data_IF_860492395793
#
_entry.id   IF_860492395793
#
_cell.length_a   1.000
_cell.length_b   1.000
_cell.length_c   1.000
_cell.angle_alpha   90.00
_cell.angle_beta   90.00
_cell.angle_gamma   90.00
#
_symmetry.space_group_name_H-M   'P 1'
#
loop_
_entity.id
_entity.type
_entity.pdbx_description
1 polymer ?
#
# COMPACT_ATOMS: atom_id res chain seq x y z
N UNK A 1 -10.41 27.97 11.15
CA UNK A 1 -11.33 27.06 11.37
C UNK A 1 -10.30 25.52 11.03
N UNK A 2 -10.08 24.64 12.07
CA UNK A 2 -9.22 23.42 11.74
C UNK A 2 -9.59 23.00 10.72
N UNK A 3 -8.21 22.78 9.73
CA UNK A 3 -8.74 22.01 8.42
C UNK A 3 -9.22 20.56 8.44
N UNK A 4 -10.53 20.01 7.61
CA UNK A 4 -10.68 18.62 7.62
C UNK A 4 -9.63 17.63 7.38
N UNK A 5 -10.00 16.85 8.54
CA UNK A 5 -8.57 15.82 8.01
C UNK A 5 -9.46 15.34 6.71
N UNK A 6 -8.25 14.74 6.08
CA UNK A 6 -8.23 13.90 4.80
C UNK A 6 -6.49 12.87 4.51
N UNK A 7 -7.10 11.73 4.54
CA UNK A 7 -6.03 10.94 4.23
C UNK A 7 -6.39 9.83 2.83
N UNK A 8 -5.63 9.19 2.29
CA UNK A 8 -5.86 8.52 1.45
C UNK A 8 -4.95 7.26 0.96
N UNK A 9 -5.79 6.37 0.47
CA UNK A 9 -4.66 5.13 0.08
C UNK A 9 -4.62 5.22 -1.43
N UNK A 10 -3.18 4.86 -1.64
CA UNK A 10 -2.47 5.35 -2.97
C UNK A 10 -2.22 4.15 -3.23
N UNK A 11 -2.96 3.22 -4.27
CA UNK A 11 -2.00 2.32 -4.74
C UNK A 11 -1.47 2.26 -6.21
N UNK A 12 -0.39 1.90 -6.12
CA UNK A 12 0.00 1.41 -7.55
C UNK A 12 -0.73 -0.33 -8.28
N UNK A 13 -1.37 0.26 -9.51
CA UNK A 13 -1.86 -1.34 -9.65
C UNK A 13 -1.11 -2.18 -10.76
N UNK A 14 0.12 -2.38 -9.19
CA UNK A 14 0.89 -3.64 -9.76
C UNK A 14 0.76 -5.17 -9.41
N UNK A 15 -0.52 -5.44 -9.10
CA UNK A 15 -1.20 -6.44 -8.27
C UNK A 15 -2.26 -6.75 -7.09
N UNK A 16 -2.39 -8.00 -6.90
CA UNK A 16 -3.25 -8.09 -6.04
C UNK A 16 -3.51 -7.45 -4.21
N UNK A 17 -4.42 -7.41 -3.91
CA UNK A 17 -4.57 -6.40 -2.76
C UNK A 17 -3.51 -7.36 -1.41
N UNK A 18 -2.22 -6.85 -1.49
CA UNK A 18 -1.85 -8.24 -0.27
C UNK A 18 -2.04 -7.21 0.72
N UNK A 19 -2.25 -8.63 2.19
CA UNK A 19 -2.16 -7.89 3.31
C UNK A 19 -1.77 -6.34 4.08
N UNK A 20 -0.72 -6.03 3.89
CA UNK A 20 0.43 -5.02 4.15
C UNK A 20 -0.84 -3.71 3.51
N UNK A 21 -0.97 -3.75 2.24
CA UNK A 21 -1.35 -2.63 1.16
C UNK A 21 -3.10 -2.57 2.14
N UNK A 22 -3.78 -3.78 2.31
CA UNK A 22 -4.88 -3.73 3.12
C UNK A 22 -4.86 -3.12 4.16
N UNK A 23 -3.81 -3.85 5.08
CA UNK A 23 -3.60 -2.72 6.75
C UNK A 23 -3.17 -1.77 6.20
N UNK A 24 -2.37 -0.56 5.22
CA UNK A 24 -2.27 0.54 4.87
C UNK A 24 -3.43 1.05 4.50
N UNK A 25 -4.32 0.97 4.16
CA UNK A 25 -6.12 1.23 3.30
C UNK A 25 -6.77 1.06 4.80
N UNK A 26 -6.50 0.21 5.64
CA UNK A 26 -7.69 -0.18 6.83
C UNK A 26 -7.33 1.02 8.12
N UNK A 27 -5.94 1.23 8.39
CA UNK A 27 -5.42 2.87 9.13
C UNK A 27 -6.07 3.91 8.71
N UNK A 28 -6.04 4.01 7.41
CA UNK A 28 -6.52 5.53 7.12
C UNK A 28 -7.71 5.60 6.83
N UNK A 29 -8.10 4.44 6.64
CA UNK A 29 -10.00 4.65 6.75
C UNK A 29 -10.28 4.37 8.43
N UNK A 30 -10.09 3.66 9.18
CA UNK A 30 -9.93 3.61 10.53
C UNK A 30 -9.39 5.54 11.36
N UNK A 31 -8.66 6.05 10.53
CA UNK A 31 -8.45 7.47 10.80
C UNK A 31 -9.22 8.23 10.66
N UNK A 32 -9.26 8.15 9.15
CA UNK A 32 -10.56 9.27 8.78
C UNK A 32 -11.85 8.80 9.82
N UNK A 33 -12.61 7.81 9.56
CA UNK A 33 -13.86 7.36 10.15
C UNK A 33 -13.96 8.14 11.65
N UNK A 34 -12.80 7.71 12.43
CA UNK A 34 -12.43 8.21 13.48
C UNK A 34 -12.96 9.51 13.79
N UNK A 35 -12.13 10.41 13.14
CA UNK A 35 -11.77 11.62 13.64
C UNK A 35 -12.96 12.36 12.36
N UNK A 36 -14.01 12.28 11.64
CA UNK A 36 -15.24 12.52 11.22
C UNK A 36 -14.02 12.98 9.89
N UNK A 37 -13.43 12.64 9.17
CA UNK A 37 -12.99 12.74 8.06
C UNK A 37 -12.97 12.60 6.76
N UNK A 38 -12.45 12.09 5.44
CA UNK A 38 -12.38 12.21 4.08
C UNK A 38 -11.74 11.12 3.89
N UNK A 39 -12.08 10.22 3.14
CA UNK A 39 -11.08 8.58 3.01
C UNK A 39 -11.15 8.37 1.84
N UNK A 40 -10.19 8.77 0.81
CA UNK A 40 -9.72 9.46 -0.69
C UNK A 40 -9.02 7.89 -1.19
N UNK A 41 -9.24 7.59 -2.10
CA UNK A 41 -8.39 6.66 -3.17
C UNK A 41 -7.62 6.96 -4.33
N UNK A 42 -6.68 7.64 -4.39
CA UNK A 42 -6.05 7.55 -5.92
C UNK A 42 -5.01 6.66 -6.27
N UNK A 43 -5.30 6.38 -7.63
CA UNK A 43 -4.46 4.99 -8.48
C UNK A 43 -2.99 5.78 -8.72
N UNK A 44 -1.80 5.15 -8.05
CA UNK A 44 -0.86 5.62 -8.49
C UNK A 44 0.41 4.48 -10.06
N UNK A 45 -0.35 4.90 -11.48
CA UNK A 45 -0.22 4.66 -12.35
C UNK A 45 0.48 5.13 -13.38
N UNK A 46 1.48 5.60 -13.11
CA UNK A 46 2.28 6.07 -13.47
C UNK A 46 3.85 5.42 -13.88
N UNK A 47 3.96 4.24 -13.38
CA UNK A 47 4.73 2.95 -13.66
C UNK A 47 4.19 1.81 -14.90
N UNK A 48 3.78 2.43 -16.26
CA UNK A 48 3.42 1.93 -17.22
C UNK A 48 4.33 0.09 -17.22
N UNK A 49 5.20 -0.36 -17.02
CA UNK A 49 5.76 -1.33 -16.89
C UNK A 49 4.80 -1.75 -16.65
N UNK A 50 4.98 -1.65 -15.01
CA UNK A 50 4.81 -2.93 -14.04
C UNK A 50 3.05 -2.75 -13.80
N UNK A 51 2.09 -2.08 -15.02
CA UNK A 51 0.56 -2.31 -14.69
C UNK A 51 0.39 -3.57 -14.60
N UNK A 52 -0.31 -3.92 -14.04
CA UNK A 52 -1.05 -5.50 -13.97
C UNK A 52 -2.98 -5.23 -14.55
N UNK A 53 -3.22 -5.58 -15.67
CA UNK A 53 -4.44 -5.65 -16.21
C UNK A 53 -5.84 -5.33 -14.89
N UNK A 54 -5.72 -6.13 -14.23
CA UNK A 54 -6.83 -6.09 -12.91
C UNK A 54 -6.47 -5.81 -12.20
N UNK A 55 -5.07 -5.07 -12.12
CA UNK A 55 -4.10 -4.44 -10.69
C UNK A 55 -5.58 -3.40 -9.73
N UNK A 56 -6.16 -2.42 -10.23
CA UNK A 56 -7.07 -1.38 -10.03
C UNK A 56 -7.94 -2.21 -9.45
N UNK A 57 -8.83 -3.16 -10.15
CA UNK A 57 -10.05 -3.57 -9.90
C UNK A 57 -10.05 -4.45 -8.71
N UNK A 58 -8.72 -5.05 -8.33
CA UNK A 58 -8.72 -6.29 -7.32
C UNK A 58 -7.91 -5.49 -6.37
N UNK A 59 -7.88 -3.82 -6.30
CA UNK A 59 -7.71 -3.18 -4.89
C UNK A 59 -9.09 -2.57 -4.81
N UNK A 60 -9.89 -2.24 -5.32
CA UNK A 60 -11.25 -1.58 -4.88
C UNK A 60 -12.68 -3.19 -4.70
N UNK A 61 -12.45 -3.47 -5.24
CA UNK A 61 -13.82 -4.90 -5.06
C UNK A 61 -13.20 -5.41 -3.23
N UNK A 62 -11.41 -5.41 -3.37
CA UNK A 62 -11.62 -6.33 -2.15
C UNK A 62 -11.57 -5.39 -1.07
N UNK A 63 -11.51 -3.81 -1.37
CA UNK A 63 -11.38 -2.91 -0.22
C UNK A 63 -13.03 -3.03 0.22
N UNK A 64 -13.93 -2.81 -1.03
CA UNK A 64 -15.42 -3.09 -0.33
C UNK A 64 -15.86 -4.60 0.22
N UNK A 65 -15.06 -5.26 -0.24
CA UNK A 65 -15.36 -6.87 0.56
C UNK A 65 -15.01 -6.78 2.09
N UNK A 66 -13.85 -5.83 2.24
CA UNK A 66 -13.42 -5.56 4.06
C UNK A 66 -14.86 -4.45 4.35
N UNK A 67 -15.42 -4.27 3.72
CA UNK A 67 -16.39 -3.00 4.06
C UNK A 67 -15.56 -1.36 4.29
N UNK A 68 -14.42 -1.21 3.82
CA UNK A 68 -14.02 -0.14 3.60
C UNK A 68 -14.56 0.68 2.01
N UNK A 69 -15.45 1.85 2.80
CA UNK A 69 -16.08 2.85 2.02
C UNK A 69 -15.31 3.97 1.70
N UNK A 70 -15.50 5.04 0.56
CA UNK A 70 -14.55 6.13 0.51
C UNK A 70 -15.43 7.06 -0.07
N UNK A 71 -15.03 7.99 0.16
CA UNK A 71 -15.57 9.38 0.12
C UNK A 71 -15.52 9.82 -1.45
N UNK A 72 -14.03 9.35 -2.11
CA UNK A 72 -13.48 9.90 -3.30
C UNK A 72 -12.73 8.65 -3.71
N UNK A 73 -12.85 8.54 -5.00
CA UNK A 73 -11.89 7.68 -6.14
C UNK A 73 -12.22 7.70 -7.18
N UNK A 74 -11.79 7.09 -8.24
CA UNK A 74 -11.39 7.16 -9.86
C UNK A 74 -12.86 6.70 -10.35
N UNK A 75 -13.74 6.51 -9.82
CA UNK A 75 -14.91 5.31 -10.04
C UNK A 75 -16.30 6.68 -9.65
N UNK A 76 -15.82 7.77 -8.97
CA UNK A 76 -16.97 8.67 -8.44
C UNK A 76 -16.24 9.90 -8.82
N UNK A 77 -15.07 10.24 -9.21
CA UNK A 77 -14.16 11.23 -9.51
C UNK A 77 -13.46 11.27 -10.84
N UNK A 78 -13.46 12.21 -11.38
CA UNK A 78 -12.65 12.57 -12.46
C UNK A 78 -11.01 13.12 -11.88
N UNK A 79 -9.82 12.20 -12.47
CA UNK A 79 -8.77 13.06 -12.46
C UNK A 79 -7.62 12.31 -10.95
N UNK A 80 -8.31 11.21 -10.60
CA UNK A 80 -7.75 10.11 -9.18
C UNK A 80 -7.52 9.51 -9.60
N UNK A 81 -6.71 9.03 -11.69
CA UNK A 81 -5.66 8.00 -11.57
C UNK A 81 -4.42 9.06 -11.80
N UNK A 82 -3.14 9.06 -11.51
CA UNK A 82 -1.80 10.29 -11.95
C UNK A 82 -1.41 10.28 -13.18
N UNK A 83 -2.29 9.21 -14.36
CA UNK A 83 -1.79 8.79 -15.66
C UNK A 83 -2.93 10.30 -16.22
N UNK A 84 -3.77 10.47 -16.07
CA UNK A 84 -5.29 11.28 -15.96
C UNK A 84 -4.74 13.30 -15.76
N UNK A 85 -3.58 13.46 -15.02
CA UNK A 85 -3.05 14.08 -14.79
C UNK A 85 -1.95 14.72 -14.62
N UNK A 86 -1.25 14.36 -15.83
CA UNK A 86 -0.32 14.82 -16.33
C UNK A 86 0.37 16.39 -17.41
N UNK A 87 -1.01 16.90 -17.47
CA UNK A 87 -0.84 18.38 -17.54
C UNK A 87 -0.63 19.14 -16.05
N UNK A 88 -1.13 18.96 -15.28
CA UNK A 88 -1.24 19.54 -13.83
C UNK A 88 0.25 19.29 -13.35
N UNK A 89 1.33 17.63 -13.49
CA UNK A 89 2.51 18.00 -13.34
C UNK A 89 3.22 18.67 -13.84
N UNK A 90 2.72 19.06 -15.43
CA UNK A 90 3.45 19.58 -15.92
C UNK A 90 3.91 21.10 -15.88
N UNK A 91 2.94 21.77 -15.64
CA UNK A 91 2.77 23.37 -14.76
C UNK A 91 3.54 23.02 -13.70
N UNK A 92 3.58 22.63 -13.00
CA UNK A 92 4.83 22.77 -11.89
C UNK A 92 5.98 22.39 -11.98
N UNK A 93 6.09 21.46 -13.05
CA UNK A 93 7.66 21.38 -13.15
C UNK A 93 8.39 22.94 -14.41
N UNK A 94 7.40 23.31 -15.12
CA UNK A 94 7.43 24.39 -15.58
C UNK A 94 7.71 25.46 -14.65
N UNK A 95 6.62 25.75 -13.74
CA UNK A 95 7.15 26.89 -12.72
C UNK A 95 8.64 26.40 -11.98
N UNK A 96 8.86 25.15 -11.60
CA UNK A 96 9.83 25.11 -10.99
C UNK A 96 11.33 25.55 -11.90
N UNK A 97 10.97 25.21 -13.05
CA UNK A 97 11.97 25.57 -14.39
C UNK A 97 12.39 26.80 -14.49
N UNK A 98 11.29 27.75 -14.57
CA UNK A 98 10.91 29.19 -14.24
C UNK A 98 11.91 29.83 -13.32
N UNK A 99 11.24 29.47 -12.03
CA UNK A 99 12.31 29.89 -10.61
C UNK A 99 13.36 29.39 -10.48
N UNK A 100 13.45 28.78 -11.68
CA UNK A 100 15.68 28.23 -11.45
C UNK A 100 15.37 27.24 -10.21
N UNK A 101 14.57 26.83 -9.63
CA UNK A 101 14.78 25.80 -8.01
C UNK A 101 14.90 24.14 -9.46
N UNK A 102 14.52 23.99 -10.56
CA UNK A 102 14.85 23.26 -11.43
C UNK A 102 15.50 23.06 -12.88
N UNK A 103 15.89 22.33 -13.39
CA UNK A 103 16.65 22.38 -14.65
C UNK A 103 16.92 20.86 -15.62
N UNK A 104 16.78 21.09 -17.22
CA UNK A 104 16.91 20.27 -17.86
C UNK A 104 18.41 19.58 -17.81
N UNK A 105 18.20 18.60 -17.37
CA UNK A 105 19.61 17.52 -17.41
C UNK A 105 19.78 16.80 -18.62
N UNK A 106 20.90 16.74 -19.50
CA UNK A 106 21.21 16.08 -20.60
C UNK A 106 22.26 14.75 -19.94
N UNK A 107 22.50 14.56 -19.28
CA UNK A 107 23.10 13.86 -19.18
C UNK A 107 22.90 12.20 -18.97
N UNK A 108 23.31 10.94 -20.00
CA UNK A 108 22.98 9.61 -20.42
C UNK A 108 23.25 8.58 -19.18
N UNK A 109 22.34 7.47 -19.54
CA UNK A 109 22.69 6.60 -18.57
C UNK A 109 24.04 6.19 -18.44
N UNK A 110 24.76 5.78 -19.31
CA UNK A 110 25.84 5.53 -19.61
C UNK A 110 27.16 6.47 -18.49
N UNK A 111 26.75 7.52 -19.17
CA UNK A 111 27.69 8.79 -18.42
C UNK A 111 27.03 8.39 -17.03
N UNK A 112 26.32 8.65 -16.96
CA UNK A 112 25.83 7.93 -15.16
C UNK A 112 26.60 6.99 -14.51
N UNK A 113 26.27 6.21 -15.17
CA UNK A 113 26.96 4.93 -15.04
C UNK A 113 28.67 4.78 -14.80
N UNK A 114 28.88 5.64 -15.22
CA UNK A 114 30.68 5.49 -15.45
C UNK A 114 30.95 7.02 -14.39
N UNK A 115 30.06 7.88 -14.05
CA UNK A 115 30.12 8.30 -13.03
C UNK A 115 30.40 7.58 -11.63
N UNK A 116 28.84 7.16 -11.62
CA UNK A 116 29.09 6.51 -10.29
C UNK A 116 30.41 5.06 -10.11
N UNK A 117 30.64 4.53 -11.82
CA UNK A 117 31.75 3.51 -11.10
C UNK A 117 33.28 3.97 -10.95
N UNK A 118 33.64 5.53 -11.29
CA UNK A 118 34.56 6.65 -10.75
C UNK A 118 34.41 6.63 -9.33
N UNK A 119 32.90 7.20 -8.83
CA UNK A 119 32.70 7.26 -7.37
C UNK A 119 32.93 6.23 -6.78
N UNK A 120 32.49 5.01 -6.82
CA UNK A 120 32.96 3.77 -6.17
C UNK A 120 34.36 3.68 -5.91
N UNK A 121 34.76 3.57 -7.33
CA UNK A 121 36.42 3.33 -7.16
C UNK A 121 37.45 3.94 -6.54
N UNK A 122 36.81 5.36 -6.44
CA UNK A 122 37.64 6.48 -5.75
C UNK A 122 37.40 6.39 -4.00
N UNK A 123 36.32 5.61 -3.65
CA UNK A 123 35.78 4.71 -2.29
C UNK A 123 34.78 6.41 -1.91
N UNK A 124 34.28 7.04 -2.52
CA UNK A 124 33.03 8.16 -2.65
C UNK A 124 31.77 7.53 -2.54
N UNK A 125 30.77 8.24 -2.08
CA UNK A 125 29.34 7.58 -1.72
C UNK A 125 29.31 8.02 -3.14
N UNK A 126 28.25 7.21 -4.11
CA UNK A 126 28.12 7.84 -5.45
C UNK A 126 26.82 8.53 -5.24
N UNK A 127 26.91 9.92 -6.11
CA UNK A 127 25.96 10.78 -5.98
C UNK A 127 26.25 11.04 -7.40
N UNK A 128 24.82 11.88 -7.67
CA UNK A 128 25.10 12.93 -9.15
C UNK A 128 25.38 14.46 -8.62
N UNK A 129 26.33 14.59 -10.21
CA UNK A 129 26.67 15.85 -9.85
C UNK A 129 26.35 16.84 -10.85
N UNK A 130 25.77 17.79 -10.52
CA UNK A 130 25.37 19.35 -12.27
C UNK A 130 26.06 19.15 -12.80
N UNK A 131 26.18 18.79 -13.63
CA UNK A 131 26.76 18.79 -15.59
C UNK A 131 27.40 20.26 -15.21
N UNK A 132 26.74 21.43 -15.20
CA UNK A 132 26.86 22.92 -15.18
C UNK A 132 27.62 23.27 -14.31
N UNK A 133 27.98 22.74 -13.24
CA UNK A 133 29.09 23.25 -12.38
C UNK A 133 30.34 23.80 -12.93
N UNK A 134 30.77 24.53 -12.82
CA UNK A 134 31.60 25.85 -13.08
C UNK A 134 31.88 26.37 -14.35
N UNK A 135 30.72 25.85 -15.48
CA UNK A 135 30.29 26.30 -16.70
C UNK A 135 29.77 27.89 -17.04
N UNK A 136 30.73 28.73 -17.01
CA UNK A 136 30.20 29.86 -17.69
C UNK A 136 28.66 30.16 -18.69
N UNK A 137 27.66 31.19 -18.37
CA UNK A 137 26.04 31.17 -19.61
C UNK A 137 26.51 30.59 -20.56
N UNK A 138 27.69 31.00 -21.56
CA UNK A 138 27.63 30.87 -23.13
C UNK A 138 28.65 28.79 -23.19
N UNK A 139 29.10 28.36 -22.52
CA UNK A 139 29.40 27.34 -22.36
C UNK A 139 28.34 26.05 -21.89
N UNK A 140 27.36 26.53 -21.17
CA UNK A 140 25.97 25.84 -20.60
C UNK A 140 25.43 25.92 -22.28
N UNK A 141 24.85 26.78 -22.56
CA UNK A 141 24.23 27.28 -23.53
C UNK A 141 25.22 26.07 -24.91
N UNK A 142 26.20 26.04 -25.43
CA UNK A 142 27.25 25.59 -26.18
C UNK A 142 26.87 24.32 -26.08
N UNK A 143 26.96 23.39 -24.63
CA UNK A 143 26.75 22.13 -24.08
C UNK A 143 25.12 21.85 -24.27
N UNK A 144 24.36 22.62 -24.30
CA UNK A 144 22.71 22.01 -24.12
C UNK A 144 22.54 22.21 -25.74
N UNK A 145 22.69 22.99 -26.23
CA UNK A 145 22.86 22.63 -28.01
C UNK A 145 23.64 21.67 -28.38
N UNK A 146 24.78 21.38 -28.25
CA UNK A 146 25.53 19.77 -28.84
C UNK A 146 24.29 18.82 -28.32
N UNK A 147 24.12 18.81 -27.39
CA UNK A 147 22.96 17.47 -26.35
C UNK A 147 21.57 17.40 -27.71
N UNK A 148 20.97 18.86 -27.61
CA UNK A 148 19.98 18.43 -28.60
C UNK A 148 20.39 18.21 -29.84
N UNK A 149 21.55 18.51 -30.54
CA UNK A 149 21.74 18.16 -31.86
C UNK A 149 22.07 17.29 -31.88
N UNK A 150 22.46 15.94 -30.98
CA UNK A 150 23.06 14.53 -31.14
C UNK A 150 20.95 14.43 -30.51
N UNK A 151 20.46 15.20 -30.44
CA UNK A 151 18.95 13.97 -30.17
C UNK A 151 18.68 13.59 -28.61
N UNK A 152 19.83 14.34 -27.65
CA UNK A 152 19.10 13.54 -25.92
C UNK A 152 18.52 14.49 -25.78
N UNK A 153 17.54 13.81 -25.11
CA UNK A 153 15.98 14.55 -24.27
C UNK A 153 16.36 14.27 -23.00
N UNK A 154 16.25 15.62 -22.49
CA UNK A 154 16.91 16.09 -20.83
C UNK A 154 15.47 15.38 -20.36
N UNK A 155 16.27 15.08 -18.98
CA UNK A 155 15.23 14.97 -18.06
C UNK A 155 15.11 16.03 -17.31
N UNK A 156 14.01 16.45 -16.14
CA UNK A 156 14.23 17.58 -15.32
C UNK A 156 14.43 17.14 -13.75
N UNK A 157 15.52 17.86 -13.24
CA UNK A 157 15.90 17.74 -11.90
C UNK A 157 15.63 18.78 -10.82
N UNK A 158 15.45 18.35 -9.82
CA UNK A 158 15.04 19.57 -9.14
C UNK A 158 15.98 19.64 -8.36
N UNK A 159 17.13 21.20 -7.85
CA UNK A 159 18.05 20.95 -7.52
C UNK A 159 17.75 21.00 -6.08
N UNK A 160 18.94 20.02 -4.95
CA UNK A 160 18.99 20.22 -3.89
C UNK A 160 19.54 20.95 -3.26
N UNK A 161 19.71 21.47 -1.78
CA UNK A 161 20.68 22.30 -1.22
C UNK A 161 21.40 20.99 -0.23
N UNK A 162 22.89 20.74 -0.57
CA UNK A 162 23.38 19.65 0.56
C UNK A 162 23.60 20.34 1.96
N UNK A 163 23.08 21.30 1.99
CA UNK A 163 23.47 22.15 3.30
C UNK A 163 21.98 22.05 4.10
N UNK A 164 20.71 21.65 3.57
CA UNK A 164 19.52 21.35 3.64
C UNK A 164 19.54 20.25 4.69
N UNK A 165 18.38 20.77 6.14
CA UNK A 165 18.12 19.40 6.88
C UNK A 165 16.79 19.45 6.72
N UNK A 166 16.02 18.59 6.32
CA UNK A 166 14.82 17.78 6.49
C UNK A 166 14.15 17.07 7.94
N UNK A 167 13.51 18.24 8.11
CA UNK A 167 12.62 17.61 9.79
C UNK A 167 11.71 17.23 9.46
N UNK A 168 10.88 16.28 9.95
CA UNK A 168 9.62 15.83 10.56
C UNK A 168 9.07 15.53 12.00
N UNK A 169 8.36 15.67 12.72
CA UNK A 169 7.97 14.36 13.77
C UNK A 169 6.69 13.68 13.18
N UNK A 170 7.37 12.15 13.04
CA UNK A 170 6.04 11.34 12.57
C UNK A 170 5.51 10.71 13.40
N UNK A 171 3.78 10.71 13.00
CA UNK A 171 2.56 10.24 14.21
C UNK A 171 2.97 8.91 14.46
N UNK A 172 3.97 7.98 13.81
CA UNK A 172 4.54 6.83 14.35
C UNK A 172 5.41 6.62 14.90
N UNK A 173 6.98 6.88 13.99
CA UNK A 173 8.33 7.02 14.86
C UNK A 173 8.87 7.94 15.52
N UNK A 174 8.16 9.47 15.91
CA UNK A 174 8.30 10.57 16.50
C UNK A 174 9.52 10.99 15.77
N UNK A 175 10.58 11.91 16.24
CA UNK A 175 11.40 12.75 15.28
C UNK A 175 12.09 11.91 14.30
N UNK A 176 12.05 12.57 13.51
CA UNK A 176 13.10 12.10 11.74
C UNK A 176 13.81 13.58 11.35
N UNK A 177 15.03 13.45 11.21
CA UNK A 177 16.08 14.33 10.60
C UNK A 177 17.08 13.40 9.76
N UNK A 178 17.22 14.19 8.19
CA UNK A 178 17.30 13.99 7.27
C UNK A 178 18.48 15.04 6.70
N UNK A 179 19.79 14.69 6.43
CA UNK A 179 20.77 15.63 6.17
C UNK A 179 20.58 15.69 4.13
N UNK A 180 20.35 16.90 3.42
CA UNK A 180 20.54 16.61 2.13
C UNK A 180 21.02 15.88 1.36
N UNK A 181 22.79 16.43 2.17
CA UNK A 181 23.79 15.54 1.75
C UNK A 181 23.67 14.00 1.27
N UNK A 182 22.77 13.78 2.37
CA UNK A 182 22.30 11.58 1.81
C UNK A 182 21.59 11.26 0.99
N UNK A 183 21.22 12.13 -0.05
CA UNK A 183 19.72 12.25 -0.81
C UNK A 183 20.39 11.64 -2.04
N UNK A 184 21.90 11.98 -2.23
CA UNK A 184 22.56 11.98 -3.58
C UNK A 184 22.15 12.85 -4.61
N UNK A 185 22.45 14.01 -4.31
CA UNK A 185 22.63 15.21 -5.33
C UNK A 185 21.06 15.53 -5.77
N UNK A 186 21.23 16.52 -6.72
CA UNK A 186 20.13 16.90 -7.52
C UNK A 186 19.41 15.48 -8.51
N UNK A 187 18.07 15.34 -7.82
CA UNK A 187 17.18 13.84 -8.07
C UNK A 187 16.18 14.15 -9.81
N UNK A 188 15.81 13.31 -10.47
CA UNK A 188 14.83 13.66 -11.66
C UNK A 188 13.47 13.55 -10.38
N UNK A 189 12.64 14.87 -11.29
CA UNK A 189 11.52 15.67 -11.22
C UNK A 189 10.64 14.61 -12.36
N UNK A 190 11.26 14.53 -13.91
CA UNK A 190 10.64 14.37 -14.64
C UNK A 190 11.33 13.25 -15.71
N UNK A 191 10.70 12.05 -16.01
CA UNK A 191 11.92 11.10 -17.07
C UNK A 191 11.58 11.84 -18.08
N UNK A 192 12.65 11.19 -19.47
CA UNK A 192 12.95 11.52 -20.42
C UNK A 192 10.98 11.72 -21.22
N UNK A 193 10.63 10.11 -20.74
CA UNK A 193 9.05 9.93 -21.58
C UNK A 193 8.29 11.51 -20.95
N UNK A 194 8.60 12.28 -20.23
CA UNK A 194 7.50 13.42 -20.21
C UNK A 194 7.04 12.68 -18.68
N UNK A 195 6.79 11.78 -17.90
CA UNK A 195 5.99 11.48 -16.98
C UNK A 195 7.01 11.64 -15.38
N UNK A 196 5.98 12.04 -14.74
CA UNK A 196 6.57 12.16 -13.39
C UNK A 196 7.37 11.16 -12.59
N UNK A 197 8.41 11.46 -11.57
CA UNK A 197 8.89 10.48 -10.67
C UNK A 197 7.67 10.75 -9.50
N UNK A 198 7.92 9.33 -8.75
CA UNK A 198 7.12 9.00 -7.80
C UNK A 198 6.45 10.14 -6.83
N UNK A 199 8.34 10.39 -6.29
CA UNK A 199 8.20 11.35 -5.25
C UNK A 199 7.67 13.11 -5.57
N UNK A 200 7.52 13.35 -6.86
CA UNK A 200 7.15 14.29 -7.28
C UNK A 200 5.51 14.33 -7.67
N UNK A 201 5.32 13.20 -8.30
CA UNK A 201 3.83 13.39 -8.55
C UNK A 201 2.71 13.29 -7.44
N UNK A 202 3.53 12.10 -6.41
CA UNK A 202 2.94 12.49 -4.67
C UNK A 202 2.33 13.65 -4.16
N UNK A 203 3.48 14.82 -4.09
CA UNK A 203 3.36 15.60 -3.36
C UNK A 203 2.35 16.45 -3.98
N UNK A 204 2.62 16.81 -5.38
CA UNK A 204 1.52 17.47 -5.83
C UNK A 204 0.10 16.74 -6.12
N UNK A 205 -0.09 15.55 -5.97
CA UNK A 205 -1.44 15.23 -5.63
C UNK A 205 -2.42 15.38 -4.25
N UNK A 206 -1.13 14.96 -3.75
CA UNK A 206 -1.50 15.32 -2.14
C UNK A 206 -1.26 16.61 -1.56
N UNK A 207 -0.86 17.24 -2.67
CA UNK A 207 -1.78 19.13 -2.09
C UNK A 207 -2.76 19.36 -2.51
N UNK A 208 -3.05 18.85 -4.03
CA UNK A 208 -4.46 19.41 -4.75
C UNK A 208 -5.48 18.84 -4.49
N UNK A 209 -5.29 17.36 -3.86
CA UNK A 209 -6.21 16.60 -3.24
C UNK A 209 -6.69 16.99 -1.44
N UNK A 210 -5.85 18.42 -1.23
CA UNK A 210 -5.82 18.89 0.07
C UNK A 210 -5.57 17.49 1.27
N UNK A 211 -4.62 16.64 1.07
CA UNK A 211 -4.83 15.55 2.21
C UNK A 211 -3.56 16.29 3.61
N UNK A 212 -4.36 16.03 4.52
CA UNK A 212 -4.31 16.38 5.87
C UNK A 212 -3.08 15.60 6.12
N UNK A 213 -3.03 13.79 6.40
CA UNK A 213 -2.38 12.91 6.86
C UNK A 213 -1.74 11.94 6.08
N UNK A 214 -0.68 11.25 5.58
CA UNK A 214 -0.14 10.64 4.94
C UNK A 214 0.67 9.22 6.02
N UNK A 215 -0.67 8.33 5.66
CA UNK A 215 -0.10 7.22 6.26
C UNK A 215 0.16 6.24 5.70
N UNK A 216 1.15 5.35 5.71
CA UNK A 216 2.18 4.67 4.65
C UNK A 216 2.58 4.10 5.13
N UNK A 217 3.23 2.52 4.44
CA UNK A 217 4.30 1.74 4.68
C UNK A 217 6.04 2.33 5.30
N UNK A 218 6.78 1.93 6.21
CA UNK A 218 7.82 2.90 6.37
C UNK A 218 8.68 2.44 5.58
N UNK A 219 8.72 1.70 4.63
CA UNK A 219 9.56 1.79 3.55
C UNK A 219 9.56 2.61 2.60
N UNK A 220 8.90 3.69 2.76
CA UNK A 220 8.53 5.16 2.35
C UNK A 220 9.23 6.23 2.84
N UNK A 221 9.96 6.00 4.67
CA UNK A 221 10.48 6.93 5.02
C UNK A 221 11.90 7.76 4.45
N UNK A 222 12.31 6.69 3.53
CA UNK A 222 13.62 7.26 2.88
C UNK A 222 13.48 7.92 2.07
N UNK A 223 11.78 8.23 1.20
CA UNK A 223 11.09 8.93 0.16
C UNK A 223 10.56 10.52 0.70
N UNK A 224 10.52 10.31 1.84
CA UNK A 224 10.16 11.93 3.01
C UNK A 224 11.02 12.85 2.40
N UNK A 225 12.43 12.93 2.72
CA UNK A 225 12.98 14.30 2.52
C UNK A 225 13.02 14.79 1.13
N UNK A 226 13.28 13.98 0.05
CA UNK A 226 12.59 14.10 -1.31
C UNK A 226 11.14 14.81 -1.44
N UNK A 227 10.07 14.39 -0.87
CA UNK A 227 8.86 15.11 -1.09
C UNK A 227 9.01 16.28 -0.37
N UNK A 228 9.24 16.42 0.73
CA UNK A 228 9.49 17.74 1.50
C UNK A 228 10.40 18.69 0.73
N UNK A 229 11.38 18.43 0.25
CA UNK A 229 12.24 19.11 -1.11
C UNK A 229 11.20 19.46 -1.69
N UNK A 230 10.45 19.15 -2.55
CA UNK A 230 9.40 19.77 -3.22
C UNK A 230 8.42 20.51 -2.86
N UNK A 231 7.49 20.06 -1.21
CA UNK A 231 7.03 21.05 -0.81
C UNK A 231 7.48 22.09 -0.81
N UNK A 232 8.88 22.49 0.07
CA UNK A 232 9.59 23.35 0.33
C UNK A 232 9.94 24.42 -1.22
N UNK A 233 9.98 23.53 -2.26
CA UNK A 233 10.28 24.27 -3.35
C UNK A 233 9.15 25.24 -4.03
N UNK A 234 8.19 24.61 -3.79
CA UNK A 234 6.41 25.04 -4.11
C UNK A 234 5.96 26.12 -3.22
N UNK A 235 7.10 26.16 -1.63
CA UNK A 235 6.49 26.87 -0.88
C UNK A 235 5.08 26.19 -0.46
N UNK A 236 5.38 25.31 -0.12
CA UNK A 236 3.73 24.65 0.71
C UNK A 236 3.82 24.28 1.56
N UNK A 237 3.40 23.94 2.44
CA UNK A 237 2.95 22.80 3.92
C UNK A 237 2.73 21.47 3.57
N UNK A 238 4.03 21.06 4.21
CA UNK A 238 3.64 19.46 3.57
C UNK A 238 2.64 18.93 4.75
N UNK A 239 1.66 17.97 4.60
CA UNK A 239 1.15 17.41 5.29
C UNK A 239 1.65 16.62 6.66
N UNK A 240 1.05 16.23 7.49
CA UNK A 240 1.79 15.00 8.72
C UNK A 240 1.73 13.61 8.04
N UNK A 241 2.87 12.93 8.59
CA UNK A 241 3.22 11.85 8.13
C UNK A 241 3.24 11.12 8.98
N UNK A 242 2.96 9.28 8.79
CA UNK A 242 3.01 8.19 9.56
C UNK A 242 3.57 7.17 8.75
N UNK A 243 4.64 6.66 9.51
CA UNK A 243 4.89 5.57 8.47
C UNK A 243 5.47 4.33 9.56
N UNK A 244 3.93 3.86 9.12
CA UNK A 244 3.89 2.42 10.29
C UNK A 244 5.14 1.07 10.03
N UNK A 245 5.17 0.35 10.98
CA UNK A 245 5.90 -0.67 10.52
C UNK A 245 5.86 -1.90 9.63
N UNK A 246 6.56 -2.81 9.17
CA UNK A 246 6.78 -3.86 8.31
C UNK A 246 5.87 -5.17 9.12
N UNK A 247 4.86 -5.72 8.13
CA UNK A 247 4.41 -7.07 8.66
C UNK A 247 5.33 -8.38 8.50
N UNK A 248 5.75 -8.92 9.45
CA UNK A 248 6.62 -9.94 9.82
C UNK A 248 5.93 -11.20 9.53
N UNK A 249 6.54 -12.38 9.12
CA UNK A 249 5.72 -13.76 9.43
C UNK A 249 6.10 -13.73 11.01
N UNK A 250 5.02 -14.66 11.57
CA UNK A 250 5.65 -14.90 13.44
C UNK A 250 6.45 -15.88 13.36
N UNK A 251 6.71 -16.87 12.39
CA UNK A 251 7.00 -18.22 12.61
C UNK A 251 8.73 -17.61 12.16
N UNK A 252 8.82 -17.33 11.05
CA UNK A 252 10.18 -17.17 10.59
C UNK A 252 10.96 -15.43 11.17
N UNK A 253 9.96 -14.82 11.75
CA UNK A 253 10.29 -13.39 12.14
C UNK A 253 10.87 -12.63 10.88
N UNK A 254 11.03 -13.00 9.96
CA UNK A 254 11.07 -12.10 8.04
C UNK A 254 9.84 -11.47 7.52
N UNK A 255 10.31 -10.45 6.83
CA UNK A 255 9.09 -9.40 6.49
C UNK A 255 8.29 -10.61 5.21
N UNK A 256 7.00 -10.98 5.69
CA UNK A 256 5.92 -11.74 4.81
C UNK A 256 6.15 -11.35 3.58
N UNK A 257 6.45 -12.64 2.90
CA UNK A 257 6.75 -12.49 1.21
C UNK A 257 5.71 -13.58 0.76
N UNK A 258 5.31 -13.34 -0.51
CA UNK A 258 4.98 -14.06 -1.47
C UNK A 258 5.60 -15.85 -1.99
N UNK A 259 6.38 -15.66 -0.87
CA UNK A 259 7.44 -17.53 -0.81
C UNK A 259 6.09 -18.01 0.03
N UNK A 260 6.12 -17.39 1.55
CA UNK A 260 5.33 -18.08 2.66
C UNK A 260 4.19 -18.60 2.43
N UNK A 261 4.14 -20.21 1.86
CA UNK A 261 3.25 -20.93 1.17
C UNK A 261 2.06 -21.41 1.95
N UNK A 262 2.41 -21.01 3.78
CA UNK A 262 2.09 -21.38 4.82
C UNK A 262 0.59 -20.36 5.18
N UNK A 263 1.10 -19.57 4.45
CA UNK A 263 0.45 -17.70 4.64
C UNK A 263 -0.23 -17.38 3.60
N UNK A 264 -1.88 -17.13 3.89
CA UNK A 264 -2.43 -16.15 3.03
C UNK A 264 -2.45 -14.65 3.21
N UNK A 265 -1.58 -14.11 1.81
CA UNK A 265 -1.32 -12.82 1.94
C UNK A 265 -2.08 -11.68 1.04
N UNK A 266 -2.93 -12.36 0.33
CA UNK A 266 -3.86 -11.30 -0.72
C UNK A 266 -5.22 -11.77 -0.10
N UNK A 267 -6.04 -10.66 0.00
CA UNK A 267 -6.93 -10.76 0.60
C UNK A 267 -8.38 -10.97 -0.63
N UNK A 268 -8.37 -11.37 -1.38
CA UNK A 268 -8.84 -12.57 -2.26
C UNK A 268 -8.64 -13.74 -1.88
N UNK A 269 -7.54 -14.39 -1.43
CA UNK A 269 -7.42 -15.81 -1.03
C UNK A 269 -8.43 -16.20 0.05
N UNK A 270 -8.39 -14.87 0.80
CA UNK A 270 -9.60 -15.16 1.82
C UNK A 270 -11.02 -15.20 1.81
N UNK A 271 -10.98 -14.17 0.52
CA UNK A 271 -12.87 -13.75 0.12
C UNK A 271 -12.47 -15.36 -0.94
N UNK A 272 -11.87 -15.99 -1.61
CA UNK A 272 -12.09 -17.04 -2.53
C UNK A 272 -12.72 -18.31 -1.33
N UNK A 273 -11.77 -18.13 0.21
CA UNK A 273 -12.00 -19.31 1.08
C UNK A 273 -13.16 -19.17 1.94
N UNK A 274 -13.97 -18.38 1.55
CA UNK A 274 -15.17 -18.09 2.43
C UNK A 274 -15.15 -17.50 3.55
N UNK A 275 -13.93 -16.91 4.42
CA UNK A 275 -12.99 -16.05 5.63
C UNK A 275 -14.84 -14.44 5.62
N UNK A 276 -15.38 -14.71 6.72
CA UNK A 276 -15.79 -13.61 6.95
C UNK A 276 -15.29 -12.29 6.89
N UNK A 277 -16.19 -11.22 6.10
CA UNK A 277 -14.86 -9.94 6.02
C UNK A 277 -14.85 -9.11 7.14
N UNK A 278 -15.43 -9.63 7.79
CA UNK A 278 -15.16 -8.64 9.74
C UNK A 278 -14.28 -8.82 10.17
N UNK A 279 -14.21 -10.85 9.94
CA UNK A 279 -12.67 -11.58 10.64
C UNK A 279 -11.39 -10.94 10.05
N UNK A 280 -11.36 -10.61 8.86
CA UNK A 280 -10.36 -10.21 8.02
C UNK A 280 -9.62 -8.76 8.29
N UNK A 281 -11.25 -7.92 8.22
CA UNK A 281 -10.87 -6.59 8.74
C UNK A 281 -10.58 -6.45 10.33
N UNK A 282 -11.22 -7.27 11.18
CA UNK A 282 -10.87 -6.78 12.47
C UNK A 282 -9.22 -7.40 12.62
N UNK A 283 -8.85 -8.56 12.02
CA UNK A 283 -7.50 -8.99 12.29
C UNK A 283 -6.30 -8.14 12.06
N UNK A 284 -6.78 -7.41 10.71
CA UNK A 284 -5.87 -7.16 10.05
C UNK A 284 -5.68 -5.22 11.09
N UNK A 285 -7.04 -5.02 11.59
CA UNK A 285 -6.80 -3.75 12.73
C UNK A 285 -5.96 -4.39 14.03
N UNK A 286 -5.83 -5.26 14.29
CA UNK A 286 -4.51 -5.86 15.33
C UNK A 286 -3.06 -5.90 14.26
N UNK A 287 -2.82 -5.35 13.60
CA UNK A 287 -1.71 -5.91 13.09
C UNK A 287 -0.62 -4.61 13.25
N UNK A 288 -0.15 -4.54 14.49
CA UNK A 288 0.79 -3.04 14.44
C UNK A 288 -0.23 -1.94 15.01
N UNK A 289 -1.62 -2.04 15.82
CA UNK A 289 -2.14 -1.36 16.55
C UNK A 289 -3.20 -2.29 17.75
N UNK A 290 -2.76 -1.59 19.00
CA UNK A 290 -4.08 -1.97 19.80
C UNK A 290 -5.32 -1.27 20.58
N UNK A 291 -6.28 -1.56 20.82
CA UNK A 291 -7.26 -0.07 21.38
C UNK A 291 -6.62 -0.65 22.90
N UNK A 292 -6.34 -1.63 23.29
CA UNK A 292 -5.78 -1.95 25.24
C UNK A 292 -7.00 -2.92 25.46
N UNK A 293 -6.34 -3.35 26.91
CA UNK A 293 -7.27 -4.61 27.25
C UNK A 293 -6.91 -5.84 26.93
N UNK A 294 -7.78 -6.99 26.45
CA UNK A 294 -7.39 -8.41 26.28
C UNK A 294 -8.42 -8.74 25.51
N UNK A 295 -9.29 -7.65 24.68
CA UNK A 295 -10.23 -8.29 24.31
C UNK A 295 -9.86 -8.01 22.60
N UNK A 296 -10.15 -8.76 21.84
CA UNK A 296 -9.56 -9.08 20.22
C UNK A 296 -10.55 -8.92 19.26
N UNK A 297 -11.72 -9.39 19.89
CA UNK A 297 -13.16 -9.46 18.67
C UNK A 297 -13.91 -8.18 18.81
N UNK A 298 -13.66 -7.27 17.59
CA UNK A 298 -14.35 -6.02 17.64
C UNK A 298 -15.31 -5.73 16.63
N UNK A 299 -16.20 -5.44 16.95
CA UNK A 299 -16.93 -5.02 15.52
C UNK A 299 -16.12 -3.77 14.81
N UNK A 300 -16.81 -3.41 13.39
CA UNK A 300 -16.01 -2.23 12.86
C UNK A 300 -16.18 -1.05 13.64
N UNK A 301 -17.36 -0.69 13.88
CA UNK A 301 -17.57 -0.14 14.50
C UNK A 301 -17.40 0.58 15.99
N UNK A 302 -16.84 -0.67 16.93
CA UNK A 302 -15.94 -0.58 17.59
C UNK A 302 -14.47 -0.25 17.59
N UNK A 303 -14.01 -0.66 16.55
CA UNK A 303 -13.03 -0.39 16.14
C UNK A 303 -12.28 1.19 15.96
N UNK A 304 -13.28 1.26 14.88
CA UNK A 304 -13.91 2.90 14.57
C UNK A 304 -13.46 4.08 15.75
N UNK A 305 -14.14 3.54 16.69
CA UNK A 305 -14.48 4.37 18.18
C UNK A 305 -12.84 4.40 18.87
N UNK A 306 -12.70 3.12 19.16
CA UNK A 306 -11.36 2.93 20.04
C UNK A 306 -10.30 3.11 18.90
N UNK A 307 -10.10 3.36 17.87
CA UNK A 307 -8.72 4.11 17.20
C UNK A 307 -8.22 5.07 17.84
N UNK A 308 -7.25 5.13 18.09
CA UNK A 308 -6.18 6.30 18.80
C UNK A 308 -4.72 5.83 17.71
N UNK A 309 -4.26 6.62 16.99
CA UNK A 309 -3.43 6.62 16.40
C UNK A 309 -1.42 6.91 17.44
N UNK A 310 -2.03 7.69 18.77
CA UNK A 310 -1.08 7.23 19.35
C UNK A 310 -0.65 5.58 19.95
N UNK A 311 -1.38 4.63 19.39
CA UNK A 311 -1.41 3.57 19.82
C UNK A 311 -0.84 2.68 19.26
N UNK A 312 -0.18 3.11 17.73
CA UNK A 312 0.39 2.31 16.59
C UNK A 312 1.67 1.88 16.95
N UNK A 313 1.74 0.86 16.79
CA UNK A 313 2.93 0.53 17.16
C UNK A 313 4.53 0.59 16.67
N UNK A 314 5.36 0.81 17.33
CA UNK A 314 6.64 1.24 16.36
C UNK A 314 7.71 -0.12 16.30
N UNK A 315 6.97 -1.05 16.47
CA UNK A 315 7.74 -2.71 16.36
C UNK A 315 6.96 -3.35 14.78
N UNK A 316 7.76 -3.81 14.13
CA UNK A 316 7.27 -4.73 13.32
C UNK A 316 6.00 -5.78 13.99
N UNK A 317 4.84 -5.79 13.05
CA UNK A 317 3.76 -6.35 13.50
C UNK A 317 3.90 -8.01 12.71
N UNK A 318 3.62 -9.15 14.16
CA UNK A 318 3.78 -10.02 13.59
C UNK A 318 2.68 -10.79 12.85
N UNK A 319 2.58 -11.40 11.79
CA UNK A 319 1.42 -11.98 11.03
C UNK A 319 0.77 -13.83 11.55
N UNK A 320 0.11 -13.95 12.47
CA UNK A 320 -0.10 -15.04 12.61
C UNK A 320 -1.42 -15.56 12.26
N UNK A 321 -0.89 -16.92 11.22
CA UNK A 321 -2.12 -17.65 10.30
C UNK A 321 -3.55 -18.09 11.73
N UNK A 322 -2.60 -19.25 12.45
CA UNK A 322 -3.58 -19.65 13.55
C UNK A 322 -4.55 -18.23 14.72
N UNK A 323 -3.83 -17.41 14.72
CA UNK A 323 -4.75 -16.14 15.55
C UNK A 323 -5.83 -15.91 14.36
N UNK A 324 -5.67 -15.79 12.92
CA UNK A 324 -6.46 -15.43 12.12
C UNK A 324 -7.47 -16.70 12.06
N UNK A 325 -7.10 -17.75 11.91
CA UNK A 325 -8.11 -18.60 12.19
C UNK A 325 -8.90 -18.87 13.04
N UNK A 326 -8.05 -18.92 14.18
CA UNK A 326 -9.25 -18.58 15.48
C UNK A 326 -9.87 -17.39 15.53
N UNK A 327 -9.66 -16.20 15.09
CA UNK A 327 -10.40 -14.83 14.93
C UNK A 327 -11.66 -15.41 14.08
N UNK A 328 -11.66 -16.09 12.85
CA UNK A 328 -12.57 -16.44 11.97
C UNK A 328 -13.62 -17.36 12.54
N UNK A 329 -12.65 -18.12 12.89
CA UNK A 329 -13.92 -18.86 13.63
C UNK A 329 -14.35 -18.65 14.91
N UNK A 330 -14.47 -18.00 15.55
CA UNK A 330 -15.23 -17.19 16.64
C UNK A 330 -16.31 -16.16 16.20
N UNK A 331 -15.91 -15.40 14.96
CA UNK A 331 -16.66 -15.02 14.40
C UNK A 331 -17.72 -15.70 13.42
N UNK A 332 -17.42 -16.67 12.80
CA UNK A 332 -18.35 -18.03 12.13
C UNK A 332 -19.45 -18.27 12.99
N UNK A 333 -18.94 -18.76 14.35
CA UNK A 333 -19.62 -19.55 15.23
C UNK A 333 -20.64 -18.80 16.38
N UNK A 334 -20.35 -17.15 16.50
CA UNK A 334 -21.35 -16.54 16.20
C UNK A 334 -22.34 -15.51 15.48
N UNK A 335 -22.19 -15.50 13.89
CA UNK A 335 -23.00 -15.20 13.14
C UNK A 335 -24.19 -16.29 12.87
N UNK A 336 -24.86 -15.68 12.64
CA UNK A 336 -26.49 -16.22 12.09
C UNK A 336 -26.07 -17.77 11.07
N UNK A 337 -27.01 -18.16 11.23
CA UNK A 337 -26.88 -19.37 10.47
C UNK A 337 -26.94 -19.08 9.44
N UNK A 338 -28.07 -18.12 8.59
CA UNK A 338 -28.47 -18.25 7.31
C UNK A 338 -26.95 -17.38 5.85
N UNK A 339 -26.00 -16.50 7.24
CA UNK A 339 -25.09 -15.96 6.57
C UNK A 339 -24.28 -17.25 6.95
N UNK A 340 -23.36 -18.27 7.17
CA UNK A 340 -22.74 -19.18 7.26
C UNK A 340 -23.20 -19.83 5.96
N UNK A 341 -24.25 -20.15 6.30
CA UNK A 341 -24.98 -21.15 4.86
C UNK A 341 -24.79 -20.59 3.63
N UNK A 342 -24.88 -19.21 3.85
CA UNK A 342 -24.86 -18.57 2.55
C UNK A 342 -23.32 -18.73 1.99
N UNK A 343 -22.14 -18.47 3.05
CA UNK A 343 -20.95 -18.87 2.63
C UNK A 343 -20.61 -19.84 1.94
N UNK A 344 -21.01 -21.00 3.26
CA UNK A 344 -20.89 -22.60 2.58
C UNK A 344 -21.56 -23.32 1.00
N UNK A 345 -22.52 -22.23 1.00
CA UNK A 345 -23.76 -23.03 -0.16
C UNK A 345 -22.56 -23.30 -1.18
N UNK A 346 -21.54 -22.16 -1.73
CA UNK A 346 -21.02 -22.42 -2.83
C UNK A 346 -20.36 -23.92 -3.19
N UNK A 347 -19.55 -23.73 -2.64
CA UNK A 347 -18.95 -24.69 -1.35
C UNK A 347 -19.21 -26.36 -1.82
N UNK A 348 -20.18 -26.35 -1.12
CA UNK A 348 -20.83 -27.44 -1.31
C UNK A 348 -21.47 -28.12 -2.85
N UNK A 349 -22.26 -26.69 -3.40
CA UNK A 349 -22.84 -27.14 -4.97
C UNK A 349 -21.83 -27.60 -5.76
N UNK A 350 -20.36 -26.93 -5.41
CA UNK A 350 -19.36 -27.03 -6.61
C UNK A 350 -18.38 -29.28 -6.47
N UNK A 351 -18.98 -28.54 -4.93
CA UNK A 351 -18.85 -30.29 -4.49
C UNK A 351 -19.40 -31.23 -4.43
N UNK A 352 -20.67 -31.47 -5.43
CA UNK A 352 -22.01 -32.04 -5.25
C UNK A 352 -23.11 -32.32 -4.11
N UNK A 353 -22.66 -31.72 -3.35
CA UNK A 353 -22.99 -31.80 -1.71
C UNK A 353 -24.44 -30.80 -1.22
N UNK A 354 -24.81 -30.47 -2.42
CA UNK A 354 -26.02 -29.09 -1.97
C UNK A 354 -27.16 -30.48 -2.24
N UNK A 355 -27.21 -30.75 -0.85
CA UNK A 355 -28.36 -31.84 -0.99
C UNK A 355 -29.32 -31.37 0.58
N UNK A 356 -30.99 -31.88 0.21
CA UNK A 356 -31.40 -31.76 1.55
C UNK A 356 -31.26 -31.34 3.01
N UNK A 357 -29.90 -32.45 3.56
CA UNK A 357 -29.38 -32.31 4.40
C UNK A 357 -28.23 -31.23 4.38
N UNK A 358 -28.09 -30.58 3.26
CA UNK A 358 -26.81 -29.03 3.75
C UNK A 358 -26.98 -28.40 4.53
N UNK A 359 -28.02 -27.96 5.24
CA UNK A 359 -28.50 -27.15 6.52
C UNK A 359 -27.57 -27.86 7.47
N UNK A 360 -28.55 -28.91 8.14
CA UNK A 360 -28.09 -29.74 9.07
C UNK A 360 -26.60 -29.84 9.31
N UNK A 361 -25.66 -30.30 8.03
CA UNK A 361 -24.32 -30.50 7.76
C UNK A 361 -23.40 -28.96 7.96
N UNK A 362 -24.19 -28.29 7.79
CA UNK A 362 -23.84 -26.66 8.06
C UNK A 362 -23.62 -26.37 9.93
N UNK A 363 -24.97 -26.60 9.95
CA UNK A 363 -25.19 -26.53 11.21
C UNK A 363 -23.91 -27.27 12.14
N UNK A 364 -24.48 -28.69 12.16
CA UNK A 364 -23.34 -29.64 12.75
C UNK A 364 -22.05 -29.07 12.55
N UNK A 365 -21.28 -28.40 11.15
CA UNK A 365 -20.30 -27.80 11.78
C UNK A 365 -19.67 -26.81 11.75
N UNK A 366 -20.61 -25.57 11.82
CA UNK A 366 -20.68 -24.44 11.84
C UNK A 366 -19.37 -24.17 13.00
N UNK A 367 -19.43 -24.78 13.94
CA UNK A 367 -18.80 -24.19 15.24
C UNK A 367 -17.46 -24.74 14.83
N UNK A 368 -16.66 -25.49 14.21
CA UNK A 368 -15.60 -25.78 13.38
C UNK A 368 -15.31 -25.56 12.51
N UNK A 369 -15.90 -24.39 11.96
CA UNK A 369 -15.28 -23.66 10.56
C UNK A 369 -14.43 -22.71 10.79
N UNK A 370 -13.25 -22.58 10.38
CA UNK A 370 -12.17 -20.99 10.44
C UNK A 370 -12.94 -20.83 8.87
N UNK A 371 -13.11 -21.45 7.47
CA UNK A 371 -13.00 -20.94 6.85
C UNK A 371 -14.48 -21.42 6.00
N UNK A 372 -15.37 -21.35 5.02
CA UNK A 372 -16.42 -21.92 4.53
C UNK A 372 -16.16 -23.05 3.44
N UNK A 373 -14.78 -23.00 2.71
CA UNK A 373 -14.21 -24.55 2.01
C UNK A 373 -14.16 -24.97 3.06
N UNK A 374 -13.84 -25.28 4.09
CA UNK A 374 -14.13 -26.52 5.10
C UNK A 374 -15.24 -27.14 5.26
N UNK A 375 -16.34 -26.79 5.13
CA UNK A 375 -17.10 -27.76 4.92
C UNK A 375 -17.37 -29.07 4.39
N UNK A 376 -16.65 -28.73 3.07
CA UNK A 376 -16.34 -29.87 2.17
C UNK A 376 -15.44 -30.87 2.73
N UNK A 377 -14.38 -30.92 3.16
CA UNK A 377 -13.73 -31.91 3.57
C UNK A 377 -13.95 -32.49 4.95
N UNK A 378 -14.75 -31.72 5.76
CA UNK A 378 -15.90 -31.56 6.73
C UNK A 378 -17.02 -32.99 6.59
N UNK A 379 -17.11 -32.77 5.60
CA UNK A 379 -18.40 -33.55 5.40
C UNK A 379 -18.30 -34.83 4.72
N UNK A 380 -16.92 -35.10 3.97
CA UNK A 380 -16.24 -36.04 3.13
C UNK A 380 -16.97 -37.30 3.51
N UNK A 381 -16.90 -37.45 5.16
CA UNK A 381 -18.04 -38.81 5.63
C UNK A 381 -19.32 -39.03 5.50
N UNK A 382 -19.62 -38.24 5.24
CA UNK A 382 -20.91 -38.76 4.89
C UNK A 382 -21.13 -38.81 3.53
N UNK A 383 -20.68 -38.61 2.32
CA UNK A 383 -20.81 -38.47 1.12
C UNK A 383 -19.23 -39.77 0.22
N UNK A 384 -18.57 -40.58 1.21
CA UNK A 384 -18.05 -41.68 1.36
C UNK A 384 -18.44 -42.59 0.75
N UNK A 385 -18.18 -43.56 -0.31
CA UNK A 385 -18.76 -44.92 -0.72
C UNK A 385 -17.97 -45.83 0.65
N UNK A 386 -18.63 -46.43 1.65
CA UNK A 386 -18.49 -47.18 2.41
C UNK A 386 -18.52 -48.62 1.92
N UNK A 387 -17.26 -49.30 1.89
CA UNK A 387 -17.01 -50.90 1.03
C UNK A 387 -18.47 -51.61 2.09
N UNK A 388 -19.21 -52.49 1.47
CA UNK A 388 -19.83 -52.93 2.51
C UNK A 388 -19.74 -53.95 3.80
N UNK A 389 -20.03 -54.06 5.07
CA UNK A 389 -19.82 -54.73 5.94
C UNK A 389 -19.90 -56.16 5.84
N UNK A 390 -18.69 -56.52 5.00
CA UNK A 390 -18.74 -58.03 5.10
C UNK A 390 -19.02 -58.75 6.41
N UNK A 391 -19.77 -59.28 6.52
CA UNK A 391 -20.04 -60.07 7.93
C UNK A 391 -18.76 -60.87 8.46
N UNK A 392 -18.41 -61.01 9.43
CA UNK A 392 -17.53 -61.80 9.88
C UNK A 392 -17.72 -63.67 9.62
N UNK A 393 -16.70 -64.06 8.85
CA UNK A 393 -16.58 -65.30 8.98
C UNK A 393 -16.86 -65.87 10.21
N UNK A 394 -17.61 -66.90 10.95
CA UNK A 394 -17.52 -67.33 11.57
C UNK A 394 -16.40 -68.34 11.32
N UNK A 395 -15.83 -68.50 12.12
CA UNK A 395 -14.98 -69.40 12.40
C UNK A 395 -15.17 -70.62 12.97
#
# INVERSE_FOLDING_TARGET
MANKIRVRYAPSPTGLLHIGNARTALFNYLYARHHGGDFVIRIEDTDRKRHVEDGERSQLENLRWLGMDWDESPETHENYRQSERLELYQRYIDQLLAEGKAYKSYVTEEELAAERERQELAGETPRYINEFIGMSETEKEAYIAEREAAGIIPTVRLAVSESGIYKWTDMVKGDIEFEGSNIGGDWVIQKKDGYPTYNFAVVIDDHDMQISHVIRGDDHIANTPKQLMVYEALGWEAPQFGHMTLIINSETGKKLSKRDTNTLQFIEDYRKKGYMSEAVFNFIALLGWNPGGEEEIFSREQLINLFDENRLSKSPAAFDQKKMDWMSNDYLKNADFESVFALCKPFLEEAGRLTDKAEKLVELYKPQLKSADEIVPLTDLFFADFPELTEPKKK
#
